data_IF_145363380768
#
_entry.id   IF_145363380768
#
_cell.length_a   1.000
_cell.length_b   1.000
_cell.length_c   1.000
_cell.angle_alpha   90.00
_cell.angle_beta   90.00
_cell.angle_gamma   90.00
#
_symmetry.space_group_name_H-M   'P 1'
#
loop_
_entity.id
_entity.type
_entity.pdbx_description
1 polymer ?
#
# COMPACT_ATOMS: atom_id res chain seq x y z
N UNK A 1 35.76 0.51 16.42
CA UNK A 1 34.84 0.28 17.23
C UNK A 1 33.68 -0.92 17.02
N UNK A 2 33.43 -2.15 16.95
CA UNK A 2 33.20 -2.90 16.67
C UNK A 2 32.00 -2.56 17.13
N UNK A 3 30.52 -2.58 16.35
CA UNK A 3 29.15 -2.41 16.68
C UNK A 3 28.98 -3.84 17.11
N UNK A 4 28.75 -4.35 18.39
CA UNK A 4 28.02 -5.78 18.40
C UNK A 4 26.58 -5.50 17.35
N UNK A 5 26.61 -5.85 16.85
CA UNK A 5 25.37 -6.53 15.78
C UNK A 5 24.66 -7.09 16.73
N UNK A 6 23.18 -6.82 17.80
CA UNK A 6 22.76 -7.96 18.47
C UNK A 6 21.60 -8.27 17.69
N UNK A 7 21.40 -9.79 18.08
CA UNK A 7 20.13 -11.22 17.17
C UNK A 7 19.09 -9.60 16.96
N UNK A 8 18.40 -8.96 18.05
CA UNK A 8 17.46 -7.96 18.09
C UNK A 8 17.35 -7.64 16.70
N UNK A 9 18.56 -6.76 16.40
CA UNK A 9 18.63 -5.57 14.92
C UNK A 9 19.00 -6.28 14.02
N UNK A 10 19.76 -7.28 13.86
CA UNK A 10 19.26 -8.09 12.59
C UNK A 10 18.26 -9.09 12.16
N UNK A 11 17.37 -9.18 13.23
CA UNK A 11 15.82 -9.65 13.11
C UNK A 11 15.23 -8.27 12.27
N UNK A 12 15.25 -7.26 13.03
CA UNK A 12 14.71 -5.94 12.69
C UNK A 12 15.14 -5.57 11.13
N UNK A 13 16.36 -5.57 10.56
CA UNK A 13 16.99 -5.36 9.43
C UNK A 13 16.24 -6.52 8.47
N UNK A 14 16.28 -7.35 8.56
CA UNK A 14 15.65 -8.90 7.40
C UNK A 14 14.18 -8.23 7.71
N UNK A 15 13.47 -8.02 8.51
CA UNK A 15 11.82 -7.74 8.96
C UNK A 15 12.01 -6.20 7.73
N UNK A 16 12.80 -5.21 7.71
CA UNK A 16 12.26 -4.06 7.22
C UNK A 16 12.60 -4.22 6.03
N UNK A 17 13.89 -4.77 5.70
CA UNK A 17 13.83 -5.68 4.70
C UNK A 17 12.40 -6.17 3.65
N UNK A 18 12.43 -7.18 4.29
CA UNK A 18 10.80 -7.95 3.95
C UNK A 18 9.54 -7.61 3.22
N UNK A 19 9.48 -6.14 4.28
CA UNK A 19 8.36 -5.13 4.64
C UNK A 19 8.08 -4.39 3.53
N UNK A 20 9.71 -3.72 3.72
CA UNK A 20 9.55 -2.69 2.73
C UNK A 20 9.89 -2.75 1.18
N UNK A 21 11.00 -3.76 0.92
CA UNK A 21 11.33 -4.25 -0.45
C UNK A 21 10.60 -5.36 -0.97
N UNK A 22 10.99 -6.36 -0.74
CA UNK A 22 10.03 -7.86 -1.20
C UNK A 22 8.79 -7.86 -1.32
N UNK A 23 8.04 -7.42 0.03
CA UNK A 23 6.63 -7.72 0.20
C UNK A 23 6.13 -6.66 -1.14
N UNK A 24 6.35 -5.69 -0.80
CA UNK A 24 6.17 -3.92 -1.82
C UNK A 24 6.10 -4.59 -2.94
N UNK A 25 7.53 -4.99 -3.80
CA UNK A 25 7.40 -5.15 -4.94
C UNK A 25 7.02 -6.32 -5.52
N UNK A 26 6.81 -7.64 -4.90
CA UNK A 26 5.57 -8.56 -4.31
C UNK A 26 4.28 -8.35 -4.60
N UNK A 27 3.71 -7.60 -4.60
CA UNK A 27 2.53 -6.73 -4.71
C UNK A 27 2.38 -6.41 -5.40
N UNK A 28 3.18 -5.42 -6.41
CA UNK A 28 2.81 -4.60 -7.53
C UNK A 28 1.99 -4.77 -8.46
N UNK A 29 2.54 -5.86 -8.69
CA UNK A 29 2.11 -6.52 -10.23
C UNK A 29 0.43 -6.81 -9.75
N UNK A 30 0.19 -7.53 -8.73
CA UNK A 30 -1.55 -7.85 -8.37
C UNK A 30 -2.25 -6.91 -8.04
N UNK A 31 -1.73 -5.86 -7.24
CA UNK A 31 -2.18 -4.18 -7.59
C UNK A 31 -2.33 -3.39 -8.67
N UNK A 32 -1.77 -3.73 -9.09
CA UNK A 32 -1.63 -3.01 -10.47
C UNK A 32 -2.96 -3.98 -11.70
N UNK A 33 -2.92 -5.08 -11.77
CA UNK A 33 -3.99 -5.74 -12.62
C UNK A 33 -5.28 -5.15 -11.45
N UNK A 34 -5.21 -5.64 -10.57
CA UNK A 34 -7.01 -5.50 -9.85
C UNK A 34 -7.25 -4.19 -10.08
N UNK A 35 -6.24 -2.96 -9.38
CA UNK A 35 -6.86 -1.26 -10.02
C UNK A 35 -7.18 -1.49 -11.17
N UNK A 36 -6.75 -2.22 -12.19
CA UNK A 36 -7.18 -1.68 -13.83
C UNK A 36 -8.71 -2.40 -13.98
N UNK A 37 -8.37 -3.54 -13.12
CA UNK A 37 -9.73 -4.25 -13.49
C UNK A 37 -10.76 -3.56 -12.27
N UNK A 38 -10.68 -2.98 -11.44
CA UNK A 38 -11.56 -2.73 -10.73
C UNK A 38 -11.78 -1.38 -11.60
N UNK A 39 -11.11 -0.45 -12.23
CA UNK A 39 -11.46 0.68 -13.17
C UNK A 39 -12.81 0.08 -14.33
N UNK A 40 -12.11 -0.63 -14.41
CA UNK A 40 -13.03 -1.12 -15.67
C UNK A 40 -14.35 -1.64 -15.49
N UNK A 41 -14.90 -2.23 -14.14
CA UNK A 41 -15.93 -2.38 -13.86
C UNK A 41 -16.60 -1.24 -12.84
N UNK A 42 -15.91 -0.30 -12.54
CA UNK A 42 -16.64 1.39 -12.53
C UNK A 42 -16.75 2.00 -13.83
N UNK A 43 -16.16 1.56 -14.62
CA UNK A 43 -16.06 2.52 -16.03
C UNK A 43 -17.51 1.62 -16.73
N UNK A 44 -17.60 0.31 -16.72
CA UNK A 44 -19.26 -0.21 -17.42
C UNK A 44 -20.04 0.10 -16.37
N UNK A 45 -20.13 -0.36 -15.24
CA UNK A 45 -21.40 0.19 -14.15
C UNK A 45 -21.70 1.62 -14.63
N UNK A 46 -20.79 2.79 -14.74
CA UNK A 46 -20.95 4.27 -14.96
C UNK A 46 -21.98 4.38 -16.14
N UNK A 47 -21.20 3.32 -17.62
CA UNK A 47 -21.80 3.60 -18.68
C UNK A 47 -23.12 2.75 -18.71
N UNK A 48 -23.52 1.63 -17.71
CA UNK A 48 -25.15 1.43 -17.63
C UNK A 48 -26.04 2.28 -16.90
N UNK A 49 -25.98 3.55 -16.56
CA UNK A 49 -26.43 4.08 -15.25
C UNK A 49 -27.23 5.35 -16.36
N UNK A 50 -28.23 6.07 -16.57
CA UNK A 50 -29.09 6.86 -17.13
C UNK A 50 -28.26 8.16 -16.88
N UNK A 51 -27.60 9.02 -17.84
CA UNK A 51 -26.63 10.51 -17.66
C UNK A 51 -25.76 9.73 -17.47
N UNK A 52 -25.06 8.92 -18.07
CA UNK A 52 -23.48 8.06 -18.40
C UNK A 52 -22.63 9.24 -18.86
N UNK A 53 -21.65 9.79 -18.41
CA UNK A 53 -20.70 10.66 -18.88
C UNK A 53 -19.40 11.19 -18.45
N UNK A 54 -18.64 11.91 -18.68
CA UNK A 54 -17.47 12.17 -17.80
C UNK A 54 -18.04 13.01 -16.55
N UNK A 55 -17.82 13.11 -15.29
CA UNK A 55 -17.75 13.77 -14.25
C UNK A 55 -17.82 15.78 -14.26
N UNK A 56 -18.72 16.15 -14.55
CA UNK A 56 -19.21 17.31 -14.34
C UNK A 56 -19.05 18.37 -13.18
N UNK A 57 -18.81 17.88 -12.16
CA UNK A 57 -19.02 18.47 -10.69
C UNK A 57 -17.61 19.17 -11.11
N UNK A 58 -17.78 20.33 -10.78
CA UNK A 58 -17.05 21.30 -10.63
C UNK A 58 -16.86 21.66 -9.00
N UNK A 59 -15.78 21.50 -8.67
CA UNK A 59 -15.46 22.06 -6.98
C UNK A 59 -16.30 22.85 -6.32
N UNK A 60 -17.57 22.84 -5.73
CA UNK A 60 -18.02 23.85 -4.96
C UNK A 60 -17.41 24.26 -3.97
N UNK A 61 -17.03 25.13 -3.82
CA UNK A 61 -16.40 25.53 -2.26
C UNK A 61 -15.39 25.04 -1.11
N UNK A 62 -14.80 25.62 -0.84
CA UNK A 62 -13.29 25.82 -0.09
C UNK A 62 -14.13 25.97 1.62
N UNK A 63 -15.42 25.95 1.63
CA UNK A 63 -16.15 25.43 3.02
C UNK A 63 -16.41 24.65 3.76
N UNK A 64 -16.79 23.42 2.20
CA UNK A 64 -16.90 22.30 2.84
C UNK A 64 -16.22 20.90 2.72
N UNK A 65 -15.19 20.48 2.97
CA UNK A 65 -14.16 20.04 2.23
C UNK A 65 -15.17 18.57 2.01
N UNK A 66 -16.00 18.30 2.43
CA UNK A 66 -16.59 16.64 1.75
C UNK A 66 -17.33 16.83 0.79
N UNK A 67 -17.93 18.14 0.22
CA UNK A 67 -18.96 18.22 -1.24
C UNK A 67 -17.82 18.12 -2.10
N UNK A 68 -17.06 17.39 -2.95
CA UNK A 68 -16.60 17.47 -4.09
C UNK A 68 -17.07 17.32 -5.01
N UNK A 69 -18.87 16.15 -4.97
CA UNK A 69 -19.28 15.85 -5.68
C UNK A 69 -20.76 15.78 -5.28
N UNK A 70 -21.93 16.32 -6.64
CA UNK A 70 -23.24 15.94 -6.33
C UNK A 70 -23.30 14.38 -6.24
N UNK A 71 -23.79 14.27 -5.27
CA UNK A 71 -24.35 12.61 -4.82
C UNK A 71 -25.48 12.16 -5.48
N UNK A 72 -26.16 13.22 -5.87
CA UNK A 72 -27.34 12.89 -6.90
C UNK A 72 -27.38 12.63 -8.07
N UNK A 73 -26.77 13.63 -8.50
CA UNK A 73 -26.59 13.39 -9.72
C UNK A 73 -25.16 13.12 -10.73
N UNK A 74 -23.73 12.90 -9.96
CA UNK A 74 -22.94 12.49 -10.70
C UNK A 74 -22.72 10.79 -10.16
N UNK A 75 -22.78 10.03 -11.19
CA UNK A 75 -22.62 8.79 -11.86
C UNK A 75 -21.71 8.30 -11.21
N UNK A 76 -20.47 8.51 -11.26
CA UNK A 76 -19.09 8.56 -10.72
C UNK A 76 -18.99 8.44 -9.41
N UNK A 77 -19.21 9.47 -8.87
CA UNK A 77 -19.57 9.50 -7.19
C UNK A 77 -20.11 8.17 -6.64
N UNK A 78 -21.68 8.37 -6.86
CA UNK A 78 -21.95 7.33 -6.56
C UNK A 78 -21.54 5.73 -6.02
N UNK A 79 -21.15 5.78 -7.57
CA UNK A 79 -20.25 4.07 -7.63
C UNK A 79 -18.90 4.37 -7.08
N UNK A 80 -18.42 5.20 -6.82
CA UNK A 80 -16.88 5.29 -6.22
C UNK A 80 -17.02 5.27 -4.61
N UNK A 81 -17.88 6.22 -4.15
CA UNK A 81 -18.72 6.09 -2.87
C UNK A 81 -18.79 4.72 -2.22
N UNK A 82 -19.88 4.23 -3.33
CA UNK A 82 -19.94 2.54 -2.46
C UNK A 82 -19.22 1.21 -2.68
N UNK A 83 -18.16 1.92 -3.33
CA UNK A 83 -16.82 0.85 -3.68
C UNK A 83 -16.13 1.19 -2.35
N UNK A 84 -15.81 2.22 -1.34
CA UNK A 84 -14.86 2.26 -0.13
C UNK A 84 -15.71 1.65 0.96
N UNK A 85 -14.69 1.27 1.76
CA UNK A 85 -15.01 0.37 2.86
C UNK A 85 -16.16 0.69 4.07
N UNK A 86 -16.19 1.86 3.95
CA UNK A 86 -16.96 3.20 5.00
C UNK A 86 -17.56 4.29 3.95
N UNK A 87 -17.75 4.43 3.06
CA UNK A 87 -18.24 5.04 2.12
C UNK A 87 -17.74 6.09 2.22
N UNK A 88 -16.24 6.55 2.10
CA UNK A 88 -15.71 7.68 3.01
C UNK A 88 -14.55 7.80 1.38
N UNK A 89 -14.97 7.99 0.34
CA UNK A 89 -13.13 8.30 -0.77
C UNK A 89 -12.78 9.69 -0.42
N UNK A 90 -11.41 9.58 -0.46
CA UNK A 90 -10.70 11.03 -0.44
C UNK A 90 -10.53 11.59 -1.81
N UNK A 91 -11.94 12.14 -1.93
CA UNK A 91 -11.97 13.02 -2.79
C UNK A 91 -11.46 14.28 -3.51
N UNK A 92 -10.64 14.83 -2.55
CA UNK A 92 -9.20 15.94 -2.74
C UNK A 92 -8.19 15.62 -3.05
N UNK A 93 -7.75 14.23 -3.31
CA UNK A 93 -6.53 13.76 -3.89
C UNK A 93 -6.88 12.79 -5.21
N UNK A 94 -8.38 13.16 -6.10
CA UNK A 94 -8.45 13.03 -7.40
C UNK A 94 -8.70 13.99 -8.25
N UNK A 95 -8.59 14.01 -9.37
CA UNK A 95 -8.63 14.53 -10.48
C UNK A 95 -9.98 13.55 -11.06
N UNK A 96 -10.81 13.86 -10.88
CA UNK A 96 -12.15 13.56 -12.06
C UNK A 96 -11.79 14.28 -13.14
N UNK A 97 -11.68 14.80 -13.78
CA UNK A 97 -11.19 15.11 -15.50
C UNK A 97 -10.71 14.07 -16.00
N UNK A 98 -10.11 13.29 -15.24
CA UNK A 98 -8.99 12.27 -15.55
C UNK A 98 -10.05 11.01 -15.50
N UNK A 99 -10.85 10.82 -14.87
CA UNK A 99 -11.72 9.43 -14.31
C UNK A 99 -11.93 8.76 -15.88
N UNK A 100 -12.76 9.22 -17.11
CA UNK A 100 -12.49 8.28 -18.35
C UNK A 100 -11.45 8.58 -18.94
N UNK A 101 -10.29 8.32 -18.82
CA UNK A 101 -8.98 8.04 -19.17
C UNK A 101 -8.65 7.14 -19.02
N UNK A 102 -8.75 5.92 -19.55
CA UNK A 102 -7.87 4.50 -19.46
C UNK A 102 -6.67 4.34 -19.18
N UNK A 103 -6.08 5.21 -19.29
CA UNK A 103 -4.34 5.22 -18.75
C UNK A 103 -4.58 5.82 -17.16
N UNK A 104 -4.83 7.23 -17.01
CA UNK A 104 -4.91 8.34 -15.77
C UNK A 104 -6.12 7.43 -15.02
N UNK A 105 -7.30 7.18 -15.26
CA UNK A 105 -8.51 7.06 -14.73
C UNK A 105 -8.07 6.13 -13.36
N UNK A 106 -7.55 4.65 -13.96
CA UNK A 106 -7.19 3.48 -12.88
C UNK A 106 -6.48 4.20 -11.58
N UNK A 107 -5.29 4.89 -11.76
CA UNK A 107 -5.10 5.13 -10.84
C UNK A 107 -5.51 6.92 -9.65
N UNK A 108 -6.25 7.59 -10.98
CA UNK A 108 -6.71 8.69 -10.32
C UNK A 108 -7.92 8.17 -9.34
N UNK A 109 -9.13 7.12 -9.48
CA UNK A 109 -9.44 6.59 -9.28
C UNK A 109 -9.07 5.72 -7.57
N UNK A 110 -7.90 5.44 -7.74
CA UNK A 110 -6.93 4.33 -6.77
C UNK A 110 -7.12 5.24 -5.41
N UNK A 111 -6.30 6.69 -6.27
CA UNK A 111 -6.27 7.81 -5.28
C UNK A 111 -7.04 7.80 -3.94
N UNK A 112 -8.56 7.73 -4.51
CA UNK A 112 -9.64 8.35 -3.77
C UNK A 112 -9.56 6.79 -2.24
N UNK A 113 -8.75 5.85 -2.57
CA UNK A 113 -8.61 4.83 -0.78
C UNK A 113 -7.28 4.70 -0.37
N UNK A 114 -6.51 5.99 -0.51
CA UNK A 114 -5.08 6.25 0.22
C UNK A 114 -5.17 7.47 0.60
N UNK A 115 -5.24 7.02 1.86
CA UNK A 115 -5.16 8.31 3.35
C UNK A 115 -4.02 8.73 2.93
N UNK A 116 -3.68 10.16 2.72
CA UNK A 116 -2.72 10.92 2.21
C UNK A 116 -1.44 10.88 1.98
N UNK A 117 -1.91 11.17 0.77
CA UNK A 117 -0.04 10.58 -0.31
C UNK A 117 0.51 11.36 -0.57
N UNK A 118 0.45 12.56 0.36
CA UNK A 118 1.25 13.69 0.96
C UNK A 118 2.17 14.65 -0.36
N UNK A 119 1.06 14.31 -1.58
CA UNK A 119 1.39 15.21 -2.86
C UNK A 119 2.09 14.26 -3.82
N UNK A 120 2.36 13.18 -3.44
CA UNK A 120 2.78 12.24 -4.34
C UNK A 120 1.96 12.16 -5.19
N UNK A 121 2.95 12.30 -6.93
CA UNK A 121 2.11 11.97 -8.09
C UNK A 121 1.91 10.25 -8.24
N UNK A 122 0.65 9.87 -7.68
CA UNK A 122 0.51 8.18 -8.14
C UNK A 122 -0.18 8.17 -9.89
N UNK A 123 0.76 7.14 -10.82
CA UNK A 123 0.42 7.15 -11.69
C UNK A 123 0.69 5.18 -12.00
N UNK A 124 1.09 5.06 -11.15
CA UNK A 124 1.34 3.03 -10.82
C UNK A 124 1.45 3.10 -10.02
N UNK A 125 1.15 1.73 -9.82
CA UNK A 125 1.73 0.67 -8.15
C UNK A 125 3.08 0.81 -7.93
N UNK A 126 4.00 1.25 -8.88
CA UNK A 126 6.05 1.81 -8.61
C UNK A 126 5.74 2.78 -7.86
N UNK A 127 4.61 3.81 -7.77
CA UNK A 127 4.98 5.24 -6.93
C UNK A 127 4.60 4.82 -5.85
N UNK A 128 3.63 3.86 -5.13
CA UNK A 128 3.61 3.47 -4.36
C UNK A 128 4.29 2.99 -3.25
N UNK A 129 4.49 3.27 -1.87
CA UNK A 129 4.98 2.55 -0.32
C UNK A 129 4.14 1.16 -0.33
N UNK A 130 4.78 0.66 0.79
CA UNK A 130 4.03 -0.57 1.13
C UNK A 130 2.24 0.03 1.67
N UNK A 131 2.39 1.57 2.40
CA UNK A 131 1.16 2.03 3.23
C UNK A 131 0.39 1.91 1.57
N UNK A 132 0.44 3.07 0.94
CA UNK A 132 0.44 2.88 0.29
C UNK A 132 -1.01 1.64 -0.57
N UNK A 133 -0.12 0.86 -0.76
CA UNK A 133 -0.47 -0.26 -1.38
C UNK A 133 -1.52 -1.10 -0.08
N UNK A 134 -1.42 -1.03 1.07
CA UNK A 134 -2.04 -1.59 1.81
C UNK A 134 -3.37 -1.16 2.31
N UNK A 135 -3.50 0.36 1.98
CA UNK A 135 -4.42 1.41 2.11
C UNK A 135 -5.27 1.14 0.72
N UNK A 136 -4.92 0.87 0.18
CA UNK A 136 -5.97 0.84 -1.58
C UNK A 136 -6.23 -0.36 -1.30
N UNK A 137 -5.73 -1.57 -0.83
CA UNK A 137 -6.36 -3.07 -0.75
C UNK A 137 -7.14 -2.97 0.51
N UNK A 138 -6.94 -2.05 2.34
CA UNK A 138 -7.82 -2.34 2.81
C UNK A 138 -9.31 -1.23 2.82
N UNK A 139 -9.36 0.11 1.77
CA UNK A 139 -10.52 0.65 1.80
C UNK A 139 -11.11 0.59 0.51
N UNK A 140 -10.75 0.03 -0.53
CA UNK A 140 -11.31 -0.73 -1.59
C UNK A 140 -11.73 -1.85 -1.60
N UNK A 141 -13.49 -2.01 -1.94
CA UNK A 141 -14.01 -3.24 -1.78
C UNK A 141 -13.38 -4.52 -2.81
N UNK A 142 -12.99 -4.18 -3.87
CA UNK A 142 -12.64 -4.71 -5.33
C UNK A 142 -11.75 -5.59 -4.38
N UNK A 143 -10.81 -5.32 -3.24
CA UNK A 143 -9.49 -6.36 -2.53
C UNK A 143 -10.41 -7.06 -1.80
N UNK A 144 -11.65 -6.88 -1.26
CA UNK A 144 -12.27 -8.21 -0.21
C UNK A 144 -11.95 -9.56 -0.56
N UNK A 145 -11.45 -10.04 -2.10
CA UNK A 145 -10.95 -11.61 -2.48
C UNK A 145 -9.85 -11.22 -1.11
N UNK A 146 -9.02 -10.54 -0.50
CA UNK A 146 -8.38 -11.28 0.27
C UNK A 146 -8.91 -10.76 1.96
N UNK A 147 -8.55 -11.90 3.06
CA UNK A 147 -9.71 -10.98 4.02
C UNK A 147 -8.87 -9.80 4.70
N UNK A 148 -10.08 -8.83 5.45
CA UNK A 148 -9.48 -7.66 5.54
C UNK A 148 -8.48 -7.93 7.00
N UNK A 149 -8.87 -9.28 7.95
CA UNK A 149 -7.84 -8.82 9.26
C UNK A 149 -6.35 -9.44 8.33
N UNK A 150 -6.11 -10.25 7.65
CA UNK A 150 -4.55 -10.33 7.25
C UNK A 150 -4.13 -8.87 6.36
N UNK A 151 -4.66 -8.16 6.14
CA UNK A 151 -4.33 -6.59 5.95
C UNK A 151 -3.90 -5.69 6.62
N UNK A 152 -4.99 -6.01 7.96
CA UNK A 152 -5.01 -5.09 9.56
C UNK A 152 -3.83 -5.72 9.71
N UNK A 153 -3.55 -7.01 10.05
CA UNK A 153 -2.53 -6.94 10.89
C UNK A 153 -1.07 -6.89 10.13
N UNK A 154 -1.07 -7.06 8.88
CA UNK A 154 0.38 -6.56 8.13
C UNK A 154 -0.05 -4.70 8.05
N UNK A 155 -0.82 -3.84 8.33
CA UNK A 155 -0.92 -3.04 8.47
C UNK A 155 -0.46 -2.16 10.07
N UNK A 156 -0.81 -3.03 10.82
CA UNK A 156 -0.43 -2.78 12.44
C UNK A 156 0.85 -3.12 12.18
N UNK A 157 1.59 -4.46 12.20
CA UNK A 157 2.81 -4.80 12.05
C UNK A 157 3.77 -3.63 11.52
N UNK A 158 3.02 -3.31 10.14
CA UNK A 158 4.20 -1.63 9.35
C UNK A 158 4.01 -1.09 10.31
N UNK A 159 3.17 -0.39 10.96
CA UNK A 159 2.87 1.13 12.04
C UNK A 159 3.70 0.95 12.86
N UNK A 160 3.52 -0.56 13.39
CA UNK A 160 4.36 -0.48 15.14
C UNK A 160 5.50 -0.84 15.12
N UNK A 161 6.29 -1.60 14.17
CA UNK A 161 7.60 -2.21 13.90
C UNK A 161 8.20 -1.57 12.71
N UNK A 162 8.06 -0.56 12.00
CA UNK A 162 8.77 0.49 10.89
C UNK A 162 8.43 1.89 11.38
N UNK A 163 6.93 2.49 11.26
CA UNK A 163 7.03 3.30 10.93
C UNK A 163 7.42 4.18 12.15
N UNK A 164 6.67 3.60 13.39
CA UNK A 164 6.73 4.58 14.86
C UNK A 164 7.85 3.99 15.57
N UNK A 165 8.48 3.01 15.16
CA UNK A 165 9.83 2.49 16.20
C UNK A 165 10.62 3.44 17.02
N UNK A 166 11.18 3.25 18.20
CA UNK A 166 12.25 4.20 19.29
C UNK A 166 13.43 3.05 19.00
N UNK A 167 13.35 2.04 18.91
CA UNK A 167 14.30 1.21 18.91
C UNK A 167 14.61 0.39 17.64
N UNK A 168 15.23 -0.10 17.11
CA UNK A 168 15.48 -0.78 15.79
C UNK A 168 15.78 -2.16 16.28
N UNK A 169 15.23 -2.95 17.03
CA UNK A 169 14.95 -3.88 17.44
C UNK A 169 13.77 -5.15 17.20
N UNK A 170 13.72 -6.29 17.20
CA UNK A 170 12.72 -7.23 16.87
C UNK A 170 12.93 -8.35 17.65
N UNK A 171 12.63 -8.80 18.55
CA UNK A 171 12.46 -10.57 19.10
C UNK A 171 12.20 -11.46 17.78
N UNK A 172 12.66 -12.76 18.30
CA UNK A 172 12.64 -13.45 17.33
C UNK A 172 10.99 -14.18 16.75
N UNK A 173 10.07 -13.89 18.56
CA UNK A 173 8.89 -14.29 18.16
C UNK A 173 8.02 -13.52 17.42
N UNK A 174 8.38 -11.83 17.75
CA UNK A 174 8.02 -11.02 16.70
C UNK A 174 8.28 -11.05 15.08
N UNK A 175 9.57 -11.85 15.01
CA UNK A 175 10.12 -11.62 13.20
C UNK A 175 9.23 -12.83 13.64
N UNK A 176 8.74 -14.09 14.00
CA UNK A 176 8.25 -15.27 13.50
C UNK A 176 7.18 -14.44 12.88
N UNK A 177 6.24 -13.73 13.82
CA UNK A 177 4.87 -13.52 13.48
C UNK A 177 4.77 -12.50 12.20
N UNK A 178 5.38 -11.58 12.66
CA UNK A 178 5.50 -10.94 11.15
C UNK A 178 5.88 -11.35 9.74
N UNK A 179 7.19 -12.08 9.43
CA UNK A 179 7.19 -12.89 8.24
C UNK A 179 6.10 -13.82 8.41
N UNK A 180 5.13 -14.56 9.08
CA UNK A 180 4.43 -15.37 9.53
C UNK A 180 2.94 -14.69 8.18
N UNK A 181 3.04 -13.62 9.15
CA UNK A 181 1.56 -12.80 8.38
C UNK A 181 2.14 -12.35 6.71
N UNK A 182 3.05 -12.15 6.92
CA UNK A 182 3.42 -11.73 5.33
C UNK A 182 3.28 -12.60 4.19
N UNK A 183 4.07 -14.20 4.80
CA UNK A 183 3.73 -15.40 4.41
C UNK A 183 2.45 -15.88 3.79
N UNK A 184 1.26 -15.48 4.71
CA UNK A 184 0.01 -16.05 4.69
C UNK A 184 -0.93 -15.07 3.78
N UNK A 185 -0.20 -13.75 3.72
CA UNK A 185 -0.27 -12.99 2.35
C UNK A 185 -0.19 -13.65 1.11
N UNK A 186 0.83 -13.52 1.24
CA UNK A 186 1.77 -14.21 -0.47
C UNK A 186 1.09 -15.21 -0.97
N UNK A 187 0.73 -16.32 -0.36
CA UNK A 187 0.35 -17.64 0.04
C UNK A 187 -1.63 -17.36 -0.55
N UNK A 188 -1.85 -16.36 -0.47
CA UNK A 188 -3.33 -16.07 -0.02
C UNK A 188 -4.12 -16.37 -2.20
N UNK A 189 -4.41 -17.70 -2.35
CA UNK A 189 -4.94 -18.07 -3.49
C UNK A 189 -5.06 -16.71 -4.70
N UNK A 190 -5.92 -15.88 -4.41
CA UNK A 190 -5.53 -14.55 -5.30
C UNK A 190 -4.23 -14.13 -5.73
N UNK A 191 -3.14 -15.07 -5.12
CA UNK A 191 -1.88 -14.08 -5.32
C UNK A 191 -0.93 -15.50 -5.79
N UNK A 192 -1.36 -17.16 -5.84
CA UNK A 192 -0.68 -18.03 -6.40
C UNK A 192 -0.16 -17.79 -7.33
N UNK A 193 -1.16 -17.14 -8.55
CA UNK A 193 -0.61 -17.47 -9.73
C UNK A 193 0.52 -16.02 -10.14
N UNK A 194 0.55 -15.27 -9.31
CA UNK A 194 1.28 -14.33 -9.71
C UNK A 194 2.94 -13.97 -9.36
N UNK A 195 3.87 -14.32 -9.93
CA UNK A 195 5.21 -14.83 -9.97
C UNK A 195 5.51 -13.82 -9.50
N UNK A 196 5.42 -12.53 -9.57
CA UNK A 196 6.35 -11.47 -8.71
C UNK A 196 6.26 -11.95 -6.80
N UNK A 197 4.46 -12.24 -6.67
CA UNK A 197 4.46 -12.50 -5.40
C UNK A 197 5.08 -14.06 -4.84
N UNK A 198 5.01 -15.23 -6.11
CA UNK A 198 5.71 -16.03 -5.91
C UNK A 198 7.16 -16.24 -5.41
N UNK A 199 8.01 -14.99 -6.26
CA UNK A 199 9.31 -14.87 -6.29
C UNK A 199 9.39 -14.15 -4.73
N UNK A 200 8.74 -13.22 -4.17
CA UNK A 200 8.60 -12.50 -2.61
C UNK A 200 8.17 -13.52 -1.76
N UNK A 201 7.47 -14.68 -2.01
CA UNK A 201 7.01 -15.83 -0.76
C UNK A 201 8.66 -16.48 -0.63
N UNK A 202 9.31 -16.69 -1.56
CA UNK A 202 10.63 -17.38 -1.72
C UNK A 202 11.40 -17.04 -0.82
N UNK A 203 11.90 -14.89 -0.74
CA UNK A 203 12.62 -14.08 -0.61
C UNK A 203 12.05 -13.76 0.97
N UNK A 204 10.90 -13.80 1.15
CA UNK A 204 10.31 -13.68 2.30
C UNK A 204 10.72 -14.59 3.45
N UNK A 205 10.43 -15.97 3.08
CA UNK A 205 11.27 -17.48 3.62
C UNK A 205 12.34 -17.76 4.05
N UNK A 206 13.65 -17.09 3.37
CA UNK A 206 14.96 -16.90 3.02
C UNK A 206 15.00 -15.72 4.13
N UNK A 207 14.42 -14.69 4.10
CA UNK A 207 14.82 -13.76 5.10
C UNK A 207 14.74 -14.53 6.62
N UNK A 208 13.81 -14.82 6.71
CA UNK A 208 12.71 -15.06 7.94
C UNK A 208 13.80 -16.32 8.39
N UNK A 209 14.71 -16.99 7.76
CA UNK A 209 16.10 -17.87 8.45
C UNK A 209 17.07 -16.82 8.48
N UNK A 210 17.38 -15.88 8.24
CA UNK A 210 18.43 -14.79 8.57
C UNK A 210 18.76 -14.60 10.08
N UNK A 211 19.99 -15.25 10.69
CA UNK A 211 20.33 -14.83 12.05
C UNK A 211 22.08 -13.86 12.22
N UNK A 212 22.61 -13.84 11.09
CA UNK A 212 23.85 -13.02 10.75
C UNK A 212 23.80 -11.70 9.68
N UNK A 213 23.96 -10.64 10.27
CA UNK A 213 24.42 -9.75 9.15
C UNK A 213 25.15 -10.09 8.45
N UNK A 214 26.02 -10.88 8.28
CA UNK A 214 27.13 -10.99 7.45
C UNK A 214 26.38 -12.25 5.95
N UNK A 215 25.13 -12.70 6.09
CA UNK A 215 24.14 -13.67 5.19
C UNK A 215 23.27 -12.15 4.86
N UNK A 216 23.58 -11.02 4.73
CA UNK A 216 22.94 -10.09 3.42
C UNK A 216 23.93 -9.32 3.04
N UNK A 217 23.49 -9.20 1.70
CA UNK A 217 24.20 -8.54 0.74
C UNK A 217 24.43 -7.44 0.59
N UNK A 218 26.11 -6.76 0.60
CA UNK A 218 26.25 -5.67 1.19
C UNK A 218 25.72 -4.11 0.94
N UNK A 219 24.86 -4.61 -0.29
CA UNK A 219 23.57 -3.27 -0.97
C UNK A 219 22.78 -2.71 -0.02
N UNK A 220 22.50 -3.88 0.62
CA UNK A 220 21.08 -4.04 1.26
C UNK A 220 21.73 -3.50 2.59
N UNK A 221 22.72 -4.20 3.43
CA UNK A 221 23.58 -3.20 4.55
C UNK A 221 23.54 -1.67 4.60
N UNK A 222 24.02 -1.02 3.51
CA UNK A 222 24.46 0.02 2.88
C UNK A 222 23.01 0.97 3.01
N UNK A 223 22.00 0.18 1.80
CA UNK A 223 20.62 1.08 2.11
C UNK A 223 19.93 1.77 3.24
N UNK A 224 20.27 0.45 4.30
CA UNK A 224 19.86 0.40 5.86
C UNK A 224 20.18 1.18 6.78
N UNK A 225 21.78 1.62 6.32
CA UNK A 225 22.18 2.52 7.12
C UNK A 225 22.12 3.68 6.51
N UNK A 226 21.74 3.93 5.38
CA UNK A 226 21.72 5.63 4.92
C UNK A 226 20.14 5.76 5.35
N UNK A 227 19.30 5.02 5.56
CA UNK A 227 17.78 5.44 6.29
C UNK A 227 18.11 5.72 7.07
N UNK A 228 18.61 4.79 8.14
CA UNK A 228 19.26 4.75 9.38
C UNK A 228 19.57 6.40 9.70
N UNK A 229 20.27 7.16 9.62
CA UNK A 229 21.11 8.38 9.39
C UNK A 229 19.68 9.27 8.91
N UNK A 230 19.38 9.10 7.53
CA UNK A 230 17.48 10.12 7.28
C UNK A 230 16.85 10.09 8.62
N UNK A 231 16.74 8.73 9.23
CA UNK A 231 15.96 8.74 10.29
C UNK A 231 16.44 9.48 11.47
N UNK A 232 17.61 9.60 11.65
CA UNK A 232 18.52 10.19 12.98
C UNK A 232 18.54 11.65 12.77
N UNK A 233 18.38 12.57 11.76
CA UNK A 233 18.48 13.32 11.20
C UNK A 233 17.28 14.34 11.32
N UNK A 234 16.00 13.79 10.89
CA UNK A 234 14.47 14.24 11.26
C UNK A 234 14.05 13.87 12.26
N UNK A 235 14.45 12.88 13.71
CA UNK A 235 14.38 13.28 14.89
C UNK A 235 15.43 14.62 15.39
N UNK A 236 16.20 15.30 15.02
CA UNK A 236 16.63 16.16 15.46
C UNK A 236 16.19 17.56 15.23
N UNK A 237 15.35 17.64 14.32
CA UNK A 237 14.57 19.15 13.71
C UNK A 237 13.16 19.13 14.73
N UNK A 238 12.50 18.42 15.53
CA UNK A 238 11.96 18.56 16.66
C UNK A 238 12.53 19.41 18.02
#
# INVERSE_FOLDING_TARGET
>A
MTHHTTPEYVNWIAFAHGLTNVLCDGLRPFVTRETVTFYNNVSKAVASLPGAGPCTCTFVSRRKPNEYHDMTTCTWAKILEGSHHRNKPIWKQSDSTKWTDPIQGPWEIAKLFIPDVGGRVITSAKDMDLTGILNLMYWCKHFLLIPQPLIDDLREIRNNKWGHVTKLELTDDEKATAFGTMEALLQHPSLAHDRDAQKALHEIQTLKTVTDVNNFQAEILTQYKKMLEDLKNDSTQI
#
